data_IF_295395240013
#
_entry.id   IF_295395240013
#
_cell.length_a   1.000
_cell.length_b   1.000
_cell.length_c   1.000
_cell.angle_alpha   90.00
_cell.angle_beta   90.00
_cell.angle_gamma   90.00
#
_symmetry.space_group_name_H-M   'P 1'
#
loop_
_entity.id
_entity.type
_entity.pdbx_description
1 polymer ?
#
# COMPACT_ATOMS: atom_id res chain seq x y z
N UNK A 1 15.17 -15.39 -26.65
CA UNK A 1 13.62 -14.94 -26.84
C UNK A 1 12.34 -16.06 -26.10
N UNK A 2 12.65 -15.82 -25.10
CA UNK A 2 11.61 -16.61 -24.16
C UNK A 2 10.02 -15.99 -24.68
N UNK A 3 9.23 -16.97 -24.78
CA UNK A 3 7.80 -17.29 -25.45
C UNK A 3 6.90 -16.71 -23.69
N UNK A 4 6.49 -15.79 -23.24
CA UNK A 4 6.10 -15.37 -22.59
C UNK A 4 4.21 -14.77 -22.41
N UNK A 5 3.92 -14.88 -20.87
CA UNK A 5 2.09 -14.42 -21.16
C UNK A 5 2.23 -13.98 -19.54
N UNK A 6 1.71 -12.51 -20.02
CA UNK A 6 1.94 -11.56 -18.70
C UNK A 6 0.45 -11.60 -17.54
N UNK A 7 0.96 -11.93 -16.40
CA UNK A 7 -0.44 -11.72 -15.47
C UNK A 7 -0.05 -11.31 -14.24
N UNK A 8 -1.58 -11.24 -14.00
CA UNK A 8 -1.91 -10.14 -12.97
C UNK A 8 -2.73 -10.77 -12.04
N UNK A 9 -2.24 -10.40 -10.69
CA UNK A 9 -2.89 -11.44 -9.46
C UNK A 9 -3.80 -10.29 -8.94
N UNK A 10 -3.75 -9.11 -8.73
CA UNK A 10 -4.42 -8.25 -8.09
C UNK A 10 -4.91 -7.19 -9.17
N UNK A 11 -6.38 -6.29 -8.90
CA UNK A 11 -6.34 -4.97 -9.80
C UNK A 11 -5.46 -3.73 -9.21
N UNK A 12 -4.97 -3.35 -10.74
CA UNK A 12 -3.60 -2.08 -10.68
C UNK A 12 -2.52 -2.48 -10.15
N UNK A 13 -2.21 -4.47 -9.74
CA UNK A 13 -1.42 -5.06 -9.56
C UNK A 13 -0.42 -4.96 -10.73
N UNK A 14 1.40 -5.38 -10.30
CA UNK A 14 2.26 -5.54 -11.03
C UNK A 14 1.96 -6.74 -11.88
N UNK A 15 2.78 -6.69 -13.37
CA UNK A 15 2.62 -7.84 -14.07
C UNK A 15 3.33 -8.80 -14.27
N UNK A 16 3.29 -9.73 -13.84
CA UNK A 16 4.41 -10.72 -13.52
C UNK A 16 4.37 -11.81 -14.86
N UNK A 17 5.75 -12.17 -15.66
CA UNK A 17 5.51 -12.52 -17.13
C UNK A 17 6.18 -14.16 -16.01
N UNK A 18 4.79 -15.15 -17.11
CA UNK A 18 5.29 -16.51 -17.15
C UNK A 18 5.10 -17.31 -17.96
N UNK A 19 5.83 -18.55 -17.72
CA UNK A 19 5.95 -19.49 -19.57
C UNK A 19 4.25 -20.07 -19.67
N UNK A 20 3.95 -19.74 -20.47
CA UNK A 20 2.68 -20.55 -20.91
C UNK A 20 2.69 -21.91 -21.35
N UNK A 21 3.25 -22.22 -21.45
CA UNK A 21 4.21 -23.96 -21.86
C UNK A 21 3.40 -24.13 -23.64
N UNK A 22 2.30 -25.09 -23.59
CA UNK A 22 1.31 -25.40 -25.12
C UNK A 22 0.31 -24.75 -24.56
N UNK A 23 -0.36 -23.75 -23.73
CA UNK A 23 -1.37 -23.66 -23.30
C UNK A 23 -1.36 -22.28 -23.92
N UNK A 24 -2.65 -21.96 -24.84
CA UNK A 24 -3.00 -20.65 -26.08
C UNK A 24 -4.15 -20.07 -24.33
N UNK A 25 -3.47 -19.00 -23.94
CA UNK A 25 -3.90 -17.75 -23.35
C UNK A 25 -4.35 -16.66 -23.28
N UNK A 26 -5.82 -16.84 -23.70
CA UNK A 26 -6.33 -15.84 -24.46
C UNK A 26 -6.57 -14.25 -23.54
N UNK A 27 -6.21 -12.85 -23.42
CA UNK A 27 -6.62 -12.00 -22.37
C UNK A 27 -7.49 -11.97 -21.73
N UNK A 28 -7.53 -12.02 -20.35
CA UNK A 28 -9.19 -11.98 -19.80
C UNK A 28 -9.25 -13.51 -19.01
N UNK A 29 -8.37 -14.77 -19.43
CA UNK A 29 -8.18 -15.96 -18.99
C UNK A 29 -7.97 -16.19 -17.76
N UNK A 30 -8.86 -16.57 -16.72
CA UNK A 30 -7.93 -16.70 -15.16
C UNK A 30 -7.41 -18.16 -15.24
N UNK A 31 -6.12 -18.12 -15.29
CA UNK A 31 -5.28 -18.98 -14.56
C UNK A 31 -4.50 -19.53 -13.22
N UNK A 32 -3.98 -20.76 -13.59
CA UNK A 32 -3.63 -21.33 -12.25
C UNK A 32 -1.99 -21.40 -12.33
N UNK A 33 -1.35 -20.53 -11.37
CA UNK A 33 0.06 -20.56 -11.25
C UNK A 33 1.05 -20.93 -10.27
N UNK A 34 1.92 -21.27 -10.25
CA UNK A 34 2.98 -21.33 -9.19
C UNK A 34 3.79 -20.40 -8.56
N UNK A 35 3.85 -19.72 -7.83
CA UNK A 35 4.87 -18.47 -7.15
C UNK A 35 5.60 -19.36 -5.71
N UNK A 36 6.34 -18.06 -5.85
CA UNK A 36 7.28 -19.06 -4.87
C UNK A 36 6.60 -18.54 -3.45
N UNK A 37 5.38 -18.69 -3.61
CA UNK A 37 4.53 -18.19 -2.39
C UNK A 37 3.24 -19.47 -1.99
N UNK A 38 3.25 -19.92 -3.56
CA UNK A 38 2.31 -21.13 -3.48
C UNK A 38 1.97 -20.97 -4.70
N UNK A 39 0.63 -22.06 -4.97
CA UNK A 39 -0.36 -21.87 -5.80
C UNK A 39 -1.12 -20.74 -6.15
N UNK A 40 -1.22 -19.50 -7.13
CA UNK A 40 -2.15 -18.34 -6.90
C UNK A 40 -3.18 -18.36 -8.23
N UNK A 41 -3.89 -17.74 -8.11
CA UNK A 41 -4.88 -17.53 -9.29
C UNK A 41 -4.82 -16.47 -9.82
N UNK A 42 -4.29 -16.02 -11.01
CA UNK A 42 -4.05 -14.68 -11.83
C UNK A 42 -4.76 -14.34 -13.29
N UNK A 43 -4.44 -13.45 -13.55
CA UNK A 43 -5.91 -13.36 -15.03
C UNK A 43 -4.84 -12.86 -15.78
N UNK A 44 -4.71 -13.37 -17.08
CA UNK A 44 -3.90 -12.70 -17.71
C UNK A 44 -4.15 -11.02 -18.62
N UNK A 45 -3.37 -10.60 -18.52
CA UNK A 45 -3.38 -9.37 -18.87
C UNK A 45 -2.89 -8.86 -20.82
N UNK A 46 -1.66 -9.49 -20.75
CA UNK A 46 -0.74 -9.24 -22.06
C UNK A 46 -1.18 -10.72 -22.31
N UNK A 47 -0.97 -10.65 -23.99
CA UNK A 47 -1.12 -12.38 -24.36
C UNK A 47 -0.04 -12.43 -24.84
N UNK A 48 0.49 -13.98 -24.95
CA UNK A 48 1.68 -14.62 -25.08
C UNK A 48 2.16 -13.81 -26.48
N UNK A 49 3.72 -13.60 -25.95
CA UNK A 49 4.59 -12.95 -26.97
C UNK A 49 6.08 -13.09 -26.28
N UNK A 50 7.06 -12.73 -27.71
CA UNK A 50 8.25 -12.87 -27.16
C UNK A 50 8.80 -11.65 -26.50
N UNK A 51 10.02 -11.52 -25.84
CA UNK A 51 10.32 -10.72 -25.08
C UNK A 51 11.65 -10.73 -24.92
N UNK A 52 12.35 -9.67 -24.98
CA UNK A 52 13.83 -9.21 -24.67
C UNK A 52 14.43 -10.16 -23.64
N UNK A 53 15.51 -10.81 -22.66
CA UNK A 53 15.37 -12.00 -21.91
C UNK A 53 15.70 -10.65 -20.90
N UNK A 54 16.54 -9.30 -20.63
CA UNK A 54 16.07 -8.01 -19.90
C UNK A 54 15.22 -7.90 -19.67
N UNK A 55 13.78 -7.56 -20.35
CA UNK A 55 12.37 -7.61 -19.32
C UNK A 55 12.10 -8.38 -18.61
N UNK A 56 12.99 -9.56 -18.56
CA UNK A 56 12.23 -10.90 -18.15
C UNK A 56 12.87 -11.16 -16.43
N UNK A 57 12.34 -11.46 -15.62
CA UNK A 57 13.31 -11.77 -14.46
C UNK A 57 13.52 -13.64 -14.37
N UNK A 58 14.38 -14.31 -14.61
CA UNK A 58 14.69 -15.39 -15.17
C UNK A 58 15.03 -15.83 -13.33
N UNK A 59 14.48 -17.51 -13.16
CA UNK A 59 13.60 -18.30 -14.12
C UNK A 59 12.17 -17.90 -14.00
N UNK A 60 11.85 -18.26 -15.32
CA UNK A 60 10.39 -18.02 -15.61
C UNK A 60 9.95 -19.37 -14.98
N UNK A 61 8.87 -19.16 -14.17
CA UNK A 61 7.62 -19.89 -13.46
C UNK A 61 6.49 -20.29 -14.51
N UNK A 62 6.37 -21.56 -14.86
CA UNK A 62 5.14 -22.17 -15.44
C UNK A 62 3.39 -21.84 -15.67
N UNK A 63 2.96 -22.02 -16.28
CA UNK A 63 1.41 -21.91 -16.31
C UNK A 63 0.94 -22.95 -15.93
N UNK A 64 0.43 -23.75 -14.66
CA UNK A 64 -0.03 -25.17 -14.04
C UNK A 64 -1.39 -25.54 -15.57
N UNK A 65 -2.18 -24.75 -15.34
CA UNK A 65 -3.29 -24.57 -15.95
C UNK A 65 -4.64 -23.53 -15.93
N UNK A 66 -5.81 -23.92 -16.47
CA UNK A 66 -6.31 -22.96 -16.78
C UNK A 66 -7.39 -23.24 -15.58
N UNK A 67 -8.31 -22.12 -14.83
CA UNK A 67 -8.87 -22.57 -13.59
C UNK A 67 -10.04 -22.74 -14.14
N UNK A 68 -10.30 -23.78 -13.30
CA UNK A 68 -11.52 -24.64 -13.04
C UNK A 68 -12.76 -24.14 -12.36
N UNK A 69 -14.07 -24.66 -12.32
CA UNK A 69 -15.25 -24.36 -11.52
C UNK A 69 -14.57 -24.02 -9.89
N UNK A 70 -14.36 -25.69 -9.64
CA UNK A 70 -13.67 -25.97 -8.21
C UNK A 70 -13.00 -25.28 -7.71
N UNK A 71 -11.50 -24.55 -8.19
CA UNK A 71 -10.87 -23.60 -7.91
C UNK A 71 -11.54 -22.13 -7.49
N UNK A 72 -12.90 -21.79 -8.43
CA UNK A 72 -13.31 -20.61 -8.05
C UNK A 72 -14.22 -20.41 -6.74
N UNK A 73 -14.70 -21.80 -7.00
CA UNK A 73 -15.09 -22.03 -5.33
C UNK A 73 -14.28 -21.89 -4.17
N UNK A 74 -13.44 -22.85 -4.66
CA UNK A 74 -12.47 -22.88 -3.53
C UNK A 74 -11.90 -21.49 -3.06
N UNK A 75 -11.70 -20.64 -4.41
CA UNK A 75 -11.09 -19.09 -4.11
C UNK A 75 -12.01 -18.63 -2.90
N UNK A 76 -13.90 -18.42 -3.20
CA UNK A 76 -14.77 -18.02 -2.55
C UNK A 76 -14.16 -18.46 -1.06
N UNK A 77 -14.22 -19.58 -0.66
CA UNK A 77 -14.27 -20.52 0.43
C UNK A 77 -13.13 -19.43 1.25
N UNK A 78 -12.02 -19.70 0.74
CA UNK A 78 -10.62 -19.32 1.00
C UNK A 78 -10.92 -17.62 1.33
N UNK A 79 -11.43 -16.91 0.99
CA UNK A 79 -11.63 -15.22 1.03
C UNK A 79 -12.40 -15.24 2.34
N UNK A 80 -13.43 -16.00 2.19
CA UNK A 80 -14.61 -15.62 3.40
C UNK A 80 -13.27 -16.46 4.71
N UNK A 81 -12.40 -17.82 4.72
CA UNK A 81 -11.58 -17.82 5.38
C UNK A 81 -10.95 -17.00 6.17
N UNK A 82 -10.11 -16.13 4.86
CA UNK A 82 -9.24 -15.35 5.06
C UNK A 82 -10.15 -14.02 6.19
N UNK A 83 -11.09 -13.39 5.81
CA UNK A 83 -11.90 -12.76 6.77
C UNK A 83 -12.21 -13.14 8.16
N UNK A 84 -12.56 -14.58 8.46
CA UNK A 84 -12.33 -15.22 9.84
C UNK A 84 -11.53 -15.00 10.19
N UNK A 85 -10.11 -15.56 9.36
CA UNK A 85 -8.85 -15.27 9.83
C UNK A 85 -8.28 -14.02 10.56
N UNK A 86 -8.66 -12.86 9.79
CA UNK A 86 -7.80 -11.38 9.59
C UNK A 86 -8.86 -10.78 11.73
N UNK A 87 -9.94 -11.45 11.62
CA UNK A 87 -10.92 -11.33 12.92
C UNK A 87 -9.90 -11.53 13.87
N UNK A 88 -9.96 -12.90 13.40
CA UNK A 88 -9.12 -13.26 14.96
C UNK A 88 -7.84 -13.01 15.03
N UNK A 89 -6.88 -12.22 13.94
CA UNK A 89 -5.93 -11.85 14.04
C UNK A 89 -6.25 -10.45 14.83
N UNK A 90 -6.89 -9.77 14.70
CA UNK A 90 -6.93 -8.02 15.60
C UNK A 90 -7.39 -8.58 16.54
N UNK A 91 -8.00 -9.83 17.18
CA UNK A 91 -8.21 -10.02 18.42
C UNK A 91 -7.29 -10.07 19.17
N UNK A 92 -6.28 -10.67 18.93
CA UNK A 92 -4.92 -11.45 19.29
C UNK A 92 -3.98 -10.25 19.38
N UNK A 93 -3.92 -9.64 18.38
CA UNK A 93 -2.94 -8.30 18.22
C UNK A 93 -3.39 -7.16 19.15
N UNK A 94 -5.05 -7.14 19.44
CA UNK A 94 -5.54 -6.29 20.75
C UNK A 94 -5.30 -7.03 22.21
N UNK A 95 -5.02 -8.34 22.61
CA UNK A 95 -5.09 -8.63 23.99
C UNK A 95 -3.20 -8.28 23.89
N UNK A 96 -2.90 -8.50 23.30
CA UNK A 96 -1.32 -8.47 23.23
C UNK A 96 -0.95 -6.84 23.23
N UNK A 97 -1.48 -6.21 22.81
CA UNK A 97 -0.95 -4.60 23.12
C UNK A 97 0.01 -4.77 21.95
N UNK A 98 -0.32 -4.90 20.95
CA UNK A 98 0.82 -4.88 19.74
C UNK A 98 0.80 -3.88 18.62
N UNK A 99 1.25 -2.62 19.09
CA UNK A 99 1.50 -1.35 18.35
C UNK A 99 1.59 -1.86 16.48
N UNK A 100 0.09 -2.28 15.69
CA UNK A 100 -0.18 -2.79 14.69
C UNK A 100 -0.87 -2.43 14.59
N UNK A 101 -1.33 -2.30 12.45
CA UNK A 101 -2.68 -2.22 12.59
C UNK A 101 -2.48 -3.20 10.53
N UNK A 102 -3.54 -4.40 11.12
CA UNK A 102 -4.04 -5.55 10.23
C UNK A 102 -5.08 -4.83 9.28
N UNK A 103 -4.62 -4.77 7.89
CA UNK A 103 -4.95 -4.11 6.50
C UNK A 103 -6.07 -5.31 5.74
N UNK A 104 -5.84 -6.55 5.75
CA UNK A 104 -6.19 -7.71 5.04
C UNK A 104 -5.03 -8.69 5.24
N UNK A 105 -5.93 -9.64 4.41
CA UNK A 105 -5.59 -11.36 4.88
C UNK A 105 -5.95 -12.23 3.62
N UNK A 106 -5.15 -12.73 2.68
CA UNK A 106 -5.34 -13.84 2.08
C UNK A 106 -4.48 -15.38 2.07
N UNK A 107 -5.21 -16.13 1.76
CA UNK A 107 -5.15 -17.65 1.88
C UNK A 107 -4.53 -17.89 0.29
N UNK A 108 -3.44 -18.55 0.25
CA UNK A 108 -3.02 -19.60 -0.81
C UNK A 108 -4.03 -20.23 -1.63
N UNK A 109 -4.34 -20.93 -2.96
CA UNK A 109 -5.46 -21.42 -3.30
C UNK A 109 -5.27 -22.76 -2.25
N UNK A 110 -4.08 -23.70 -2.84
CA UNK A 110 -3.90 -24.85 -1.34
C UNK A 110 -4.08 -24.46 0.15
N UNK A 111 -4.74 -23.58 0.63
CA UNK A 111 -4.76 -23.40 1.98
C UNK A 111 -4.12 -23.19 2.76
N UNK A 112 -2.31 -23.77 2.24
CA UNK A 112 -1.25 -23.88 2.86
C UNK A 112 -0.65 -22.84 3.70
N UNK A 113 -0.77 -21.54 3.25
CA UNK A 113 -0.02 -20.53 4.11
C UNK A 113 -1.29 -19.02 3.82
N UNK A 114 -1.21 -18.61 5.41
CA UNK A 114 -1.95 -17.14 4.95
C UNK A 114 -0.94 -16.50 5.30
N UNK A 115 -1.34 -15.10 4.18
CA UNK A 115 -0.57 -14.06 4.43
C UNK A 115 -1.66 -13.06 5.12
N UNK A 116 -0.83 -12.39 5.87
CA UNK A 116 -1.84 -11.16 6.39
C UNK A 116 -0.62 -10.31 6.65
N UNK A 117 -1.68 -8.86 6.10
CA UNK A 117 -0.83 -7.48 5.96
C UNK A 117 -1.04 -6.62 6.76
N UNK A 118 -0.20 -5.77 7.12
CA UNK A 118 0.07 -4.92 8.37
C UNK A 118 0.47 -3.69 8.25
N UNK A 119 0.25 -3.07 8.92
CA UNK A 119 1.09 -1.50 8.84
C UNK A 119 1.37 -1.03 10.21
N UNK A 120 2.42 -0.59 10.26
CA UNK A 120 2.69 -0.26 11.77
C UNK A 120 4.16 0.74 11.19
N UNK A 121 4.09 1.65 12.13
CA UNK A 121 5.00 3.38 12.65
C UNK A 121 6.67 2.78 12.84
N UNK A 122 6.78 1.93 13.55
CA UNK A 122 7.92 1.17 14.31
C UNK A 122 8.24 -0.38 13.76
N UNK A 123 9.31 -0.74 14.71
CA UNK A 123 9.46 -2.22 14.66
C UNK A 123 8.62 -3.01 15.92
N UNK A 124 8.14 -4.19 15.55
CA UNK A 124 6.77 -4.62 16.26
C UNK A 124 6.89 -6.33 16.22
N UNK A 125 7.74 -7.02 17.28
CA UNK A 125 7.96 -8.37 17.60
C UNK A 125 6.62 -8.78 17.58
N UNK A 126 6.19 -9.59 16.85
CA UNK A 126 5.04 -10.83 16.51
C UNK A 126 5.54 -12.55 16.62
N UNK A 127 6.59 -12.68 17.51
CA UNK A 127 7.19 -13.75 17.22
C UNK A 127 6.19 -14.55 18.12
N UNK A 128 5.83 -14.18 19.21
CA UNK A 128 4.57 -14.74 19.94
C UNK A 128 3.30 -14.69 19.01
N UNK A 129 2.41 -13.84 18.14
CA UNK A 129 1.62 -13.51 17.87
C UNK A 129 1.70 -14.32 16.69
N UNK A 130 2.63 -15.03 16.14
CA UNK A 130 3.02 -15.84 14.71
C UNK A 130 2.65 -17.08 15.47
N UNK A 131 3.17 -17.93 16.10
CA UNK A 131 2.68 -18.80 17.22
C UNK A 131 1.52 -19.29 17.38
N UNK A 132 0.88 -17.93 17.84
CA UNK A 132 -0.65 -18.15 18.05
C UNK A 132 -1.87 -18.34 17.20
N UNK A 133 -1.52 -17.68 16.05
CA UNK A 133 -2.35 -17.49 15.02
C UNK A 133 -1.84 -18.99 13.86
N UNK A 134 -0.55 -19.37 14.32
CA UNK A 134 -0.44 -21.09 13.63
C UNK A 134 -1.30 -21.97 14.29
N UNK A 135 -1.07 -21.83 15.78
CA UNK A 135 -1.60 -22.61 16.25
C UNK A 135 -3.49 -22.85 16.16
N UNK A 136 -3.97 -21.18 15.82
CA UNK A 136 -5.30 -21.30 15.71
C UNK A 136 -5.93 -21.47 14.30
N UNK A 137 -5.37 -21.11 13.30
CA UNK A 137 -5.67 -21.14 11.87
C UNK A 137 -4.72 -22.81 11.20
N UNK A 138 -4.19 -22.91 11.89
CA UNK A 138 -3.38 -24.42 11.15
C UNK A 138 -3.08 -24.37 10.14
N UNK A 139 -2.78 -23.74 9.71
CA UNK A 139 -2.08 -23.30 8.74
C UNK A 139 -0.72 -22.17 8.49
N UNK A 140 0.00 -21.90 8.04
CA UNK A 140 1.51 -21.34 7.68
C UNK A 140 1.20 -19.82 7.82
N UNK A 141 1.51 -19.29 8.92
CA UNK A 141 1.19 -17.62 9.25
C UNK A 141 2.32 -16.54 8.81
N UNK A 142 2.49 -15.95 7.52
CA UNK A 142 3.43 -14.75 6.87
C UNK A 142 2.48 -14.03 6.99
N UNK A 143 2.96 -12.90 8.36
CA UNK A 143 3.41 -11.37 8.52
C UNK A 143 3.70 -10.69 7.54
N UNK A 144 3.17 -10.13 6.45
CA UNK A 144 3.72 -8.80 5.52
C UNK A 144 3.35 -6.79 5.97
N UNK A 145 4.29 -6.20 6.22
CA UNK A 145 4.32 -4.91 6.27
C UNK A 145 4.20 -4.69 5.17
N UNK A 146 3.51 -3.33 5.09
CA UNK A 146 3.39 -2.73 3.47
C UNK A 146 3.01 -1.41 3.99
N UNK A 147 3.49 -0.41 3.05
CA UNK A 147 3.02 1.24 3.41
C UNK A 147 1.99 1.92 3.32
N UNK A 148 1.93 2.84 3.49
CA UNK A 148 0.81 3.77 3.73
C UNK A 148 0.33 3.74 2.43
N UNK A 149 0.84 3.79 1.29
CA UNK A 149 0.07 3.69 -0.07
C UNK A 149 -0.21 2.73 -0.54
N UNK A 150 0.41 1.38 -0.35
CA UNK A 150 -0.25 0.20 -0.45
C UNK A 150 -1.63 -0.27 0.67
N UNK A 151 -1.27 0.44 1.77
CA UNK A 151 -2.91 0.56 2.33
C UNK A 151 -4.00 0.90 1.75
N UNK A 152 -3.39 2.22 1.35
CA UNK A 152 -4.13 3.02 0.66
C UNK A 152 -4.94 2.45 -0.53
N UNK A 153 -4.51 1.52 -1.73
CA UNK A 153 -4.35 0.67 -2.40
C UNK A 153 -5.06 -0.11 -2.60
N UNK A 154 -4.85 -0.71 -1.21
CA UNK A 154 -5.78 -2.13 -0.84
C UNK A 154 -7.34 -2.21 -0.40
N UNK A 155 -7.50 -0.88 0.88
CA UNK A 155 -8.53 -0.31 1.08
C UNK A 155 -9.85 0.56 0.56
N UNK A 156 -8.73 0.94 -1.03
CA UNK A 156 -9.37 1.70 -2.11
C UNK A 156 -9.88 3.05 -1.44
N UNK A 157 -10.47 4.11 -2.15
CA UNK A 157 -11.10 5.06 -1.77
C UNK A 157 -11.51 5.91 -2.74
N UNK A 158 -11.52 7.15 -2.32
CA UNK A 158 -11.60 8.35 -3.11
C UNK A 158 -10.57 9.72 -3.38
N UNK A 159 -10.00 9.85 -4.29
CA UNK A 159 -8.83 10.71 -3.90
C UNK A 159 -9.63 12.32 -4.08
N UNK A 160 -8.91 13.76 -3.82
CA UNK A 160 -9.20 14.33 -3.42
C UNK A 160 -10.40 15.07 -4.80
N UNK A 161 -9.36 14.99 -5.71
CA UNK A 161 -10.27 14.99 -7.09
C UNK A 161 -11.60 14.29 -7.59
N UNK A 162 -12.47 13.81 -6.82
CA UNK A 162 -13.31 13.11 -6.34
C UNK A 162 -13.09 11.80 -7.62
N UNK A 163 -12.57 11.05 -7.82
CA UNK A 163 -12.44 10.26 -8.43
C UNK A 163 -11.43 8.63 -7.73
N UNK A 164 -11.59 7.76 -8.02
CA UNK A 164 -11.09 6.56 -7.42
C UNK A 164 -9.81 6.95 -7.50
N UNK A 165 -9.03 6.12 -6.29
CA UNK A 165 -7.36 6.82 -6.13
C UNK A 165 -6.72 6.27 -7.27
N UNK A 166 -5.98 6.68 -7.94
CA UNK A 166 -5.06 6.27 -8.83
C UNK A 166 -4.25 4.83 -8.77
N UNK A 167 -3.83 5.16 -7.63
CA UNK A 167 -3.09 3.07 -7.13
C UNK A 167 -3.75 2.38 -6.95
N UNK A 168 -5.33 2.33 -6.84
CA UNK A 168 -6.33 1.04 -6.79
C UNK A 168 -7.05 0.78 -8.35
N UNK A 169 -6.69 2.05 -8.93
CA UNK A 169 -7.23 2.02 -10.48
C UNK A 169 -6.31 1.54 -11.63
N UNK A 170 -5.45 2.00 -11.84
CA UNK A 170 -4.22 2.40 -12.90
C UNK A 170 -3.10 2.14 -12.76
N UNK A 171 -2.47 3.17 -11.11
CA UNK A 171 -0.78 2.94 -11.03
C UNK A 171 -0.87 1.52 -10.62
N UNK A 172 0.35 1.01 -10.98
CA UNK A 172 0.95 -0.73 -10.64
C UNK A 172 1.85 -0.08 -10.08
N UNK A 173 2.64 0.72 -10.57
CA UNK A 173 4.25 0.89 -10.11
C UNK A 173 4.33 2.65 -9.58
N UNK A 174 5.21 2.93 -8.72
CA UNK A 174 5.07 3.94 -8.18
C UNK A 174 7.01 4.87 -7.91
N UNK A 175 7.00 5.64 -8.89
CA UNK A 175 7.93 6.75 -8.37
C UNK A 175 8.31 7.31 -7.24
N UNK A 176 9.24 7.96 -7.05
CA UNK A 176 9.62 9.03 -6.50
C UNK A 176 8.64 10.39 -7.09
N UNK A 177 8.23 10.82 -5.95
CA UNK A 177 7.21 12.48 -6.45
C UNK A 177 7.80 13.56 -5.63
N UNK A 178 8.45 14.71 -6.55
CA UNK A 178 9.26 15.46 -5.77
C UNK A 178 8.04 17.09 -5.41
N UNK A 179 8.15 17.84 -4.76
CA UNK A 179 7.33 18.85 -4.43
C UNK A 179 7.92 20.06 -6.14
N UNK A 180 8.78 19.97 -6.65
CA UNK A 180 9.49 20.39 -8.07
C UNK A 180 7.97 19.99 -8.82
N UNK A 181 7.79 18.90 -8.68
CA UNK A 181 6.76 18.53 -9.93
C UNK A 181 5.29 19.26 -10.10
N UNK A 182 5.01 19.28 -8.47
CA UNK A 182 3.63 20.37 -7.77
C UNK A 182 3.78 21.48 -8.24
N UNK A 183 5.23 22.29 -8.24
CA UNK A 183 4.82 23.41 -8.95
C UNK A 183 5.05 23.73 -10.23
N UNK A 184 5.73 22.73 -10.93
CA UNK A 184 5.53 22.67 -12.41
C UNK A 184 4.06 22.66 -13.23
N UNK A 185 3.10 22.07 -12.25
CA UNK A 185 1.83 21.61 -12.60
C UNK A 185 1.26 22.85 -12.02
N UNK A 186 1.38 23.85 -11.63
CA UNK A 186 0.88 25.31 -11.06
C UNK A 186 0.35 24.83 -10.02
N UNK A 187 0.31 23.26 -9.19
CA UNK A 187 -0.77 23.38 -8.05
C UNK A 187 0.09 24.57 -6.69
N UNK A 188 -0.82 24.71 -5.63
CA UNK A 188 -0.65 25.35 -4.60
C UNK A 188 0.06 24.65 -3.39
N UNK A 189 1.63 24.92 -3.22
CA UNK A 189 2.62 24.08 -2.33
C UNK A 189 1.64 24.02 -0.65
N UNK A 190 0.15 24.24 -0.58
CA UNK A 190 -0.60 23.43 0.50
C UNK A 190 -0.37 21.93 1.03
N UNK A 191 0.31 21.30 1.97
CA UNK A 191 0.22 20.19 1.73
C UNK A 191 -1.59 19.45 1.79
N UNK A 192 -2.84 20.07 1.87
CA UNK A 192 -3.70 19.42 1.50
C UNK A 192 -4.38 19.37 0.64
N UNK A 193 -3.22 19.66 -0.75
CA UNK A 193 -3.66 19.85 -1.97
C UNK A 193 -2.81 18.88 -2.52
N UNK A 194 -1.99 18.97 -2.34
CA UNK A 194 -0.77 18.70 -3.00
C UNK A 194 -0.26 16.92 -2.42
N UNK A 195 -1.00 16.07 -1.52
CA UNK A 195 -1.06 15.07 -0.32
C UNK A 195 -1.82 14.41 -0.74
N UNK A 196 -1.98 13.07 -1.40
CA UNK A 196 -2.99 12.08 -1.12
C UNK A 196 -3.73 11.44 -0.15
N UNK A 197 -4.43 10.45 0.33
CA UNK A 197 -5.16 9.69 1.09
C UNK A 197 -4.43 9.64 2.05
N UNK A 198 -3.07 8.95 1.38
CA UNK A 198 -1.91 7.87 2.05
C UNK A 198 -1.21 9.00 2.59
N UNK A 199 -1.34 10.49 3.03
CA UNK A 199 -0.46 10.89 3.79
C UNK A 199 0.98 11.59 2.64
N UNK A 200 1.12 10.50 1.57
CA UNK A 200 2.06 11.18 0.58
C UNK A 200 1.66 12.11 -0.58
N UNK A 201 3.31 12.42 -1.17
CA UNK A 201 2.92 13.52 -2.57
C UNK A 201 1.73 12.44 -3.38
N UNK A 202 0.55 13.30 -4.03
CA UNK A 202 -0.29 12.55 -5.29
C UNK A 202 1.00 11.58 -6.10
N UNK A 203 0.35 10.37 -6.53
CA UNK A 203 1.34 10.06 -7.54
C UNK A 203 0.71 10.28 -9.00
N UNK A 204 -0.18 10.92 -9.18
CA UNK A 204 -0.60 11.04 -10.62
C UNK A 204 0.03 11.92 -10.79
N UNK A 205 0.36 13.07 -9.99
CA UNK A 205 1.87 14.44 -10.66
C UNK A 205 2.78 13.21 -11.37
N UNK A 206 3.52 12.66 -10.87
CA UNK A 206 4.60 12.24 -11.85
C UNK A 206 4.06 11.52 -13.14
N UNK A 207 2.64 10.76 -13.09
CA UNK A 207 1.68 10.41 -14.04
C UNK A 207 1.52 11.51 -15.14
N UNK A 208 1.14 12.60 -14.82
CA UNK A 208 1.12 13.64 -15.36
C UNK A 208 1.81 14.29 -15.90
N UNK A 209 3.15 14.74 -15.56
CA UNK A 209 4.90 15.21 -16.26
C UNK A 209 5.25 14.18 -16.95
N UNK A 210 4.77 12.55 -17.08
CA UNK A 210 5.78 11.69 -18.11
C UNK A 210 4.95 11.43 -19.04
N UNK A 211 3.39 11.75 -19.00
CA UNK A 211 2.73 12.40 -19.92
C UNK A 211 3.09 13.73 -20.92
N UNK A 212 3.45 14.22 -20.05
CA UNK A 212 3.29 15.84 -20.83
C UNK A 212 5.31 15.86 -21.44
N UNK A 213 5.62 14.73 -21.15
CA UNK A 213 7.69 14.52 -21.55
C UNK A 213 7.16 13.78 -22.43
N UNK A 214 6.61 13.24 -23.47
CA UNK A 214 6.50 11.74 -24.18
C UNK A 214 5.13 12.43 -24.49
N UNK A 215 4.93 13.15 -25.71
CA UNK A 215 3.40 13.79 -25.89
C UNK A 215 3.44 12.13 -27.26
N UNK A 216 4.43 11.21 -27.51
CA UNK A 216 4.23 10.38 -28.63
C UNK A 216 3.54 8.65 -28.28
N UNK A 217 3.71 8.57 -27.13
CA UNK A 217 2.93 7.61 -26.04
C UNK A 217 1.42 7.64 -26.72
N UNK A 218 0.98 8.79 -27.19
CA UNK A 218 -0.58 8.80 -27.89
C UNK A 218 -0.55 8.46 -29.31
N UNK A 219 0.94 8.02 -29.91
CA UNK A 219 0.85 8.53 -31.63
C UNK A 219 1.31 7.49 -31.92
N UNK A 220 1.52 6.52 -31.08
CA UNK A 220 1.99 5.07 -31.39
C UNK A 220 3.12 4.93 -32.33
N UNK A 221 4.56 5.94 -31.88
CA UNK A 221 5.71 5.44 -32.35
C UNK A 221 6.87 5.64 -31.30
N UNK A 222 7.05 4.82 -30.73
CA UNK A 222 7.87 4.30 -29.20
C UNK A 222 9.39 5.08 -30.27
N UNK A 223 9.87 5.78 -29.87
CA UNK A 223 11.47 6.15 -29.68
C UNK A 223 11.69 5.84 -28.38
N UNK A 224 12.62 4.72 -28.60
CA UNK A 224 13.75 4.77 -27.25
C UNK A 224 14.14 5.51 -27.21
N UNK A 225 14.16 6.36 -25.60
CA UNK A 225 15.18 7.45 -25.60
C UNK A 225 15.87 6.69 -24.00
N UNK A 226 16.94 6.91 -24.09
CA UNK A 226 18.08 6.78 -23.25
C UNK A 226 18.24 7.73 -22.44
N UNK A 227 17.16 7.43 -20.97
CA UNK A 227 17.67 8.10 -19.61
C UNK A 227 19.43 8.00 -19.66
N UNK A 228 20.18 8.73 -19.89
CA UNK A 228 21.17 8.86 -19.16
C UNK A 228 21.45 9.63 -17.96
N UNK A 229 21.25 8.49 -16.92
CA UNK A 229 22.10 8.75 -15.28
C UNK A 229 22.66 9.43 -15.28
N UNK A 230 22.75 11.06 -14.97
CA UNK A 230 24.07 12.14 -14.97
C UNK A 230 24.44 11.40 -13.31
N UNK A 231 25.82 10.53 -13.51
CA UNK A 231 26.63 10.81 -12.21
C UNK A 231 26.37 11.98 -11.25
N UNK A 232 26.10 11.68 -10.25
CA UNK A 232 26.37 12.79 -9.08
C UNK A 232 26.71 11.82 -7.95
N UNK A 233 28.33 11.36 -8.21
CA UNK A 233 29.10 10.72 -6.78
C UNK A 233 29.41 11.42 -5.91
N UNK A 234 29.01 11.21 -4.83
CA UNK A 234 28.75 11.19 -3.50
C UNK A 234 30.07 10.91 -2.70
N UNK A 235 31.63 11.23 -3.17
CA UNK A 235 32.27 10.47 -2.43
C UNK A 235 32.27 9.80 -1.15
N UNK A 236 32.51 8.57 -1.16
CA UNK A 236 33.07 7.70 0.33
C UNK A 236 34.23 7.56 0.14
N UNK A 237 35.54 8.38 0.59
CA UNK A 237 36.49 8.20 1.26
C UNK A 237 37.27 6.65 1.71
N UNK A 238 37.71 5.93 1.19
CA UNK A 238 38.16 4.83 1.84
C UNK A 238 39.19 5.28 2.48
N UNK A 239 39.33 4.57 3.70
CA UNK A 239 39.80 4.77 5.14
C UNK A 239 40.65 3.28 5.13
N UNK A 240 41.75 2.79 5.22
CA UNK A 240 42.40 1.43 5.28
C UNK A 240 42.03 0.09 6.43
N UNK A 241 42.20 -0.93 6.17
CA UNK A 241 42.28 -1.82 6.74
C UNK A 241 43.38 -2.37 7.55
N UNK A 242 43.63 -2.82 8.91
CA UNK A 242 44.82 -3.69 9.76
C UNK A 242 44.46 -3.20 11.16
N UNK A 243 44.92 -4.30 11.72
CA UNK A 243 45.92 -4.54 13.00
C UNK A 243 45.09 -4.31 14.40
N UNK A 244 44.97 -5.34 15.03
CA UNK A 244 45.52 -6.20 16.31
C UNK A 244 45.62 -5.13 17.55
N UNK A 245 45.06 -5.29 19.06
CA UNK A 245 45.62 -5.03 20.06
C UNK A 245 45.05 -4.93 21.46
N UNK A 246 45.13 -5.44 21.79
CA UNK A 246 44.96 -5.43 23.65
C UNK A 246 45.08 -4.21 24.04
N UNK A 247 44.02 -3.52 25.43
CA UNK A 247 44.60 -3.43 26.36
C UNK A 247 43.20 -2.59 27.07
N UNK A 248 43.27 -3.01 28.53
CA UNK A 248 42.58 -2.01 29.28
C UNK A 248 42.61 -0.62 29.86
N UNK A 249 42.15 0.31 30.15
CA UNK A 249 42.08 1.33 31.18
C UNK A 249 40.79 2.32 31.44
N UNK A 250 40.23 2.19 32.67
CA UNK A 250 39.16 2.90 33.03
C UNK A 250 39.34 4.53 32.88
N UNK A 251 37.92 5.46 33.08
CA UNK A 251 38.27 6.29 34.06
C UNK A 251 37.20 7.61 33.58
N UNK A 252 35.82 7.24 34.00
CA UNK A 252 35.29 8.82 34.60
C UNK A 252 34.70 9.94 33.69
N UNK A 253 33.87 10.58 34.21
CA UNK A 253 32.45 11.13 33.46
C UNK A 253 33.09 12.43 33.11
N UNK A 254 31.85 13.00 32.31
CA UNK A 254 31.77 14.66 31.88
C UNK A 254 30.52 14.60 31.74
N UNK A 255 29.92 15.73 32.46
CA UNK A 255 28.35 16.23 32.34
C UNK A 255 28.27 17.13 31.48
N UNK A 256 26.72 17.27 31.27
CA UNK A 256 25.77 18.13 30.73
C UNK A 256 26.04 18.63 28.99
N UNK A 257 25.32 18.84 28.40
CA UNK A 257 24.03 19.90 28.28
C UNK A 257 22.84 19.47 27.52
N UNK A 258 21.58 20.02 27.77
CA UNK A 258 20.56 19.47 27.72
C UNK A 258 20.01 20.72 26.45
N UNK A 259 19.87 20.26 25.24
CA UNK A 259 19.01 21.27 24.18
C UNK A 259 17.69 21.03 24.35
N UNK A 260 16.67 21.42 24.89
CA UNK A 260 15.15 21.17 25.00
C UNK A 260 14.95 22.41 23.27
N UNK A 261 14.20 21.56 22.75
CA UNK A 261 13.71 21.75 21.71
C UNK A 261 12.17 22.44 21.65
N UNK A 262 11.93 23.59 22.00
CA UNK A 262 10.70 24.02 22.73
C UNK A 262 9.37 23.46 21.24
N UNK A 263 8.29 23.27 21.47
CA UNK A 263 7.19 22.96 20.52
C UNK A 263 6.48 24.06 20.05
N UNK A 264 6.01 24.34 18.53
CA UNK A 264 5.36 25.97 18.75
C UNK A 264 3.87 25.57 19.36
N UNK A 265 3.78 26.72 19.95
CA UNK A 265 2.39 26.95 20.40
C UNK A 265 0.96 26.31 19.74
N UNK A 266 0.15 25.20 20.35
CA UNK A 266 -1.07 25.08 19.46
C UNK A 266 -2.10 25.95 19.35
N UNK A 267 -2.81 26.43 17.94
CA UNK A 267 -3.49 27.25 17.77
C UNK A 267 -4.94 26.66 18.48
N UNK A 268 -5.40 27.60 19.16
CA UNK A 268 -6.72 27.87 19.94
C UNK A 268 -7.55 27.72 19.00
N UNK A 269 -8.78 26.78 19.08
CA UNK A 269 -10.09 26.28 18.35
C UNK A 269 -10.70 27.23 19.34
N UNK A 270 -12.10 28.44 18.91
CA UNK A 270 -12.72 28.91 19.89
C UNK A 270 -13.97 28.28 19.91
N UNK A 271 -14.01 28.55 21.51
CA UNK A 271 -16.04 28.22 22.20
C UNK A 271 -16.14 26.36 22.65
N UNK A 272 -16.18 26.70 23.76
CA UNK A 272 -16.51 25.75 24.71
C UNK A 272 -16.68 26.39 26.25
N UNK A 273 -17.26 27.46 26.43
CA UNK A 273 -17.44 27.79 27.78
C UNK A 273 -18.12 27.01 29.07
N UNK A 274 -16.85 26.58 29.74
CA UNK A 274 -16.91 25.70 31.39
C UNK A 274 -17.96 26.00 31.99
N UNK A 275 -19.17 25.87 32.24
CA UNK A 275 -20.24 25.53 33.60
C UNK A 275 -21.47 24.23 32.76
N UNK A 276 -21.64 23.05 33.94
CA UNK A 276 -22.03 21.99 33.99
C UNK A 276 -22.58 20.87 33.06
N UNK A 277 -22.45 19.85 33.91
CA UNK A 277 -23.00 18.57 33.85
C UNK A 277 -23.34 17.87 32.23
N UNK A 278 -22.15 16.75 32.33
CA UNK A 278 -22.30 16.17 31.79
C UNK A 278 -23.52 14.99 31.99
N UNK A 279 -25.14 15.17 31.72
CA UNK A 279 -25.90 14.22 31.67
C UNK A 279 -26.10 13.25 30.62
N UNK A 280 -25.72 12.01 30.65
CA UNK A 280 -26.34 11.08 30.23
C UNK A 280 -27.53 11.57 28.87
N UNK A 281 -26.82 10.98 27.58
CA UNK A 281 -27.85 10.86 26.47
C UNK A 281 -27.84 8.94 26.68
N UNK A 282 -29.50 8.59 27.58
CA UNK A 282 -30.20 7.28 27.53
C UNK A 282 -31.32 7.70 26.70
N UNK A 283 -31.24 7.35 25.37
CA UNK A 283 -32.22 6.15 24.53
C UNK A 283 -33.15 6.98 23.93
N UNK A 284 -33.29 6.72 22.90
CA UNK A 284 -34.87 6.51 21.83
C UNK A 284 -35.19 8.15 21.45
N UNK A 285 -34.68 8.62 19.99
CA UNK A 285 -35.82 8.77 19.37
C UNK A 285 -35.86 9.38 18.15
N UNK A 286 -35.74 9.17 17.13
CA UNK A 286 -36.31 9.54 15.83
C UNK A 286 -35.76 10.73 15.22
N UNK A 287 -34.51 10.20 13.67
CA UNK A 287 -34.39 11.03 12.83
C UNK A 287 -35.82 11.30 12.12
N UNK A 288 -35.90 12.12 11.60
CA UNK A 288 -37.01 12.68 10.37
C UNK A 288 -35.37 13.20 9.17
N UNK A 289 -35.86 12.83 8.38
CA UNK A 289 -35.83 13.15 7.03
C UNK A 289 -36.67 15.04 6.18
N UNK A 290 -35.62 14.51 5.38
CA UNK A 290 -36.49 16.00 4.54
C UNK A 290 -37.17 17.50 5.44
N UNK A 291 -37.04 18.64 4.30
CA UNK A 291 -36.27 19.11 3.17
C UNK A 291 -36.61 20.31 2.79
N UNK A 292 -35.63 20.76 2.09
CA UNK A 292 -35.49 21.50 1.37
C UNK A 292 -36.98 22.63 1.09
N UNK A 293 -36.44 23.96 0.78
CA UNK A 293 -37.71 25.31 0.39
C UNK A 293 -38.54 26.07 1.69
N UNK A 294 -38.27 27.11 1.36
CA UNK A 294 -37.80 27.94 1.04
C UNK A 294 -38.75 29.38 1.95
N UNK A 295 -37.95 30.54 2.13
CA UNK A 295 -38.06 31.77 1.90
C UNK A 295 -39.48 32.75 3.22
N UNK A 296 -39.11 33.78 3.56
CA UNK A 296 -40.18 34.93 4.25
C UNK A 296 -39.92 34.81 5.54
N UNK A 297 -39.66 35.29 6.39
CA UNK A 297 -40.16 36.62 7.18
C UNK A 297 -39.92 36.30 8.80
N UNK A 298 -39.67 36.97 9.49
CA UNK A 298 -39.86 37.33 10.95
C UNK A 298 -38.79 37.38 11.58
N UNK A 299 -38.54 39.06 11.93
CA UNK A 299 -37.09 39.28 13.00
C UNK A 299 -37.41 39.44 14.39
N UNK A 300 -36.40 39.64 15.30
CA UNK A 300 -36.38 40.09 16.53
C UNK A 300 -36.59 38.69 17.23
N UNK A 301 -36.32 39.20 18.66
CA UNK A 301 -34.80 39.83 19.41
C UNK A 301 -34.64 38.61 20.86
N UNK A 302 -33.28 39.31 21.49
CA UNK A 302 -33.19 38.33 22.45
C UNK A 302 -33.91 38.52 23.99
N UNK A 303 -33.36 37.24 24.46
CA UNK A 303 -33.28 37.41 26.10
C UNK A 303 -32.03 36.05 26.70
#
# INVERSE_FOLDING_TARGET
MPFVVGIRFRPAGKIYYFDPGELELPVGTRVVVETVRGTEIGMVVVPGREVPEEQVTQPLKKVIRVVTPDDLEKQKENREKAQEALAVARQKVQDRGLDMKLVDAEYTLDRSRVVIYFTADGRVDFRELVRDLASTLRSRVELRQIGVRDEAKILGGIGPCGRQLCCASFLSEFYPVSIRMAKEQNLSLNPAKISGVCGRLLCCLRFESELARTPDALTGEREESEESLDEEQVAFEEGPEGGTGQEDVSSGPVEKESAQAERPPRAELPGCDGTGDCLRCTSSDSCPKDSRESETGGGCEPR
#
